data_IF_109870127388
#
_entry.id   IF_109870127388
#
_cell.length_a   1.000
_cell.length_b   1.000
_cell.length_c   1.000
_cell.angle_alpha   90.00
_cell.angle_beta   90.00
_cell.angle_gamma   90.00
#
_symmetry.space_group_name_H-M   'P 1'
#
loop_
_entity.id
_entity.type
_entity.pdbx_description
1 polymer ?
#
# COMPACT_ATOMS: atom_id res chain seq x y z
N UNK A 1 15.51 1.95 8.87
CA UNK A 1 14.54 1.53 8.14
C UNK A 1 13.70 3.06 7.55
N UNK A 2 13.74 3.25 6.56
CA UNK A 2 12.69 4.37 6.38
C UNK A 2 11.34 4.36 6.39
N UNK A 3 10.11 4.48 7.02
CA UNK A 3 8.61 4.93 7.05
C UNK A 3 8.08 5.04 5.73
N UNK A 4 7.87 4.25 4.54
CA UNK A 4 7.68 5.02 3.46
C UNK A 4 6.12 5.73 3.28
N UNK A 5 5.50 4.79 4.24
CA UNK A 5 3.71 4.68 4.60
C UNK A 5 3.66 5.99 5.01
N UNK A 6 4.26 6.28 5.77
CA UNK A 6 4.50 7.78 6.57
C UNK A 6 4.83 8.91 5.95
N UNK A 7 5.86 8.68 5.35
CA UNK A 7 6.58 9.86 4.56
C UNK A 7 5.65 10.09 3.17
N UNK A 8 4.52 9.16 2.52
CA UNK A 8 3.65 9.24 1.77
C UNK A 8 4.52 9.05 0.37
N UNK A 9 5.89 8.60 0.07
CA UNK A 9 6.57 8.27 -0.54
C UNK A 9 5.79 6.55 -0.76
N UNK A 10 5.32 6.02 -0.25
CA UNK A 10 4.61 4.66 -1.26
C UNK A 10 3.91 5.21 -2.57
N UNK A 11 4.33 3.74 -3.30
CA UNK A 11 3.02 3.89 -4.83
C UNK A 11 2.45 3.18 -4.49
N UNK A 12 0.99 3.30 -3.18
CA UNK A 12 0.22 2.23 -3.17
C UNK A 12 -0.93 3.07 -3.94
N UNK A 13 -2.09 1.79 -4.67
CA UNK A 13 -3.21 2.53 -5.06
C UNK A 13 -3.97 3.79 -4.15
N UNK A 14 -4.56 4.25 -4.36
CA UNK A 14 -5.31 5.08 -3.19
C UNK A 14 -6.66 4.40 -2.89
N UNK A 15 -7.02 3.36 -3.29
CA UNK A 15 -7.79 2.36 -2.36
C UNK A 15 -6.97 1.02 -2.06
N UNK A 16 -5.76 1.46 -1.77
CA UNK A 16 -5.10 0.32 -0.95
C UNK A 16 -4.70 1.13 0.59
N UNK A 17 -3.90 0.22 1.50
CA UNK A 17 -3.44 0.16 2.32
C UNK A 17 -1.90 -0.03 2.47
N UNK A 18 -1.09 0.69 2.61
CA UNK A 18 0.17 0.82 2.96
C UNK A 18 0.44 0.08 4.49
N UNK A 19 1.28 -0.81 4.35
CA UNK A 19 1.48 -1.44 5.99
C UNK A 19 3.22 -1.29 5.64
N UNK A 20 4.33 -1.13 6.36
CA UNK A 20 5.43 -0.81 6.30
C UNK A 20 6.06 -2.23 6.90
N UNK A 21 6.97 -2.54 6.55
CA UNK A 21 7.95 -3.80 7.01
C UNK A 21 8.91 -3.22 7.31
N UNK A 22 10.08 -3.82 7.93
CA UNK A 22 11.75 -4.18 8.75
C UNK A 22 12.41 -3.38 7.60
N UNK A 23 12.16 -3.22 6.30
CA UNK A 23 12.82 -3.09 5.38
C UNK A 23 12.30 -2.73 3.78
N UNK A 24 11.07 -2.74 3.77
CA UNK A 24 10.06 -2.24 2.74
C UNK A 24 8.74 -1.76 3.05
N UNK A 25 7.64 -1.27 2.55
CA UNK A 25 6.50 -1.66 2.84
C UNK A 25 5.63 -2.24 1.67
N UNK A 26 4.59 -3.31 2.15
CA UNK A 26 3.72 -3.43 1.08
C UNK A 26 2.41 -3.01 1.39
N UNK A 27 1.44 -3.26 -0.20
CA UNK A 27 0.24 -2.12 -0.15
C UNK A 27 -0.74 -3.70 -0.36
N UNK A 28 -1.89 -3.41 -0.09
CA UNK A 28 -2.70 -4.51 0.19
C UNK A 28 -4.27 -3.66 0.28
N UNK A 29 -4.27 -4.03 -1.16
CA UNK A 29 -6.50 -3.73 -1.34
C UNK A 29 -7.19 -3.42 -0.32
N UNK A 30 -7.94 -2.14 -0.10
CA UNK A 30 -8.77 -1.60 0.97
C UNK A 30 -10.04 -3.09 0.88
N UNK A 31 -10.78 -3.56 1.99
CA UNK A 31 -11.71 -4.42 1.98
C UNK A 31 -12.95 -4.12 0.34
N UNK A 32 -13.46 -5.28 0.03
CA UNK A 32 -14.24 -4.63 -1.05
C UNK A 32 -13.59 -4.45 -2.26
N UNK A 33 -11.96 -4.56 -2.75
CA UNK A 33 -11.47 -4.08 -3.90
C UNK A 33 -10.57 -5.25 -4.10
N UNK A 34 -9.84 -5.28 -5.28
CA UNK A 34 -9.24 -6.85 -5.48
C UNK A 34 -8.13 -6.23 -6.74
N UNK A 35 -7.12 -6.73 -6.26
CA UNK A 35 -5.82 -6.48 -7.19
C UNK A 35 -4.37 -6.65 -6.43
N UNK A 36 -3.63 -6.23 -6.56
CA UNK A 36 -2.34 -6.45 -6.47
C UNK A 36 -1.82 -5.18 -5.74
N UNK A 37 -2.51 -4.36 -4.82
CA UNK A 37 -2.24 -3.54 -4.28
C UNK A 37 -2.24 -1.84 -4.68
N UNK A 38 -1.20 -1.91 -6.01
CA UNK A 38 -0.94 -0.94 -6.96
C UNK A 38 -1.53 -0.73 -8.00
N UNK A 39 -2.72 -1.71 -8.30
CA UNK A 39 -3.74 -1.35 -8.83
C UNK A 39 -5.14 -1.91 -8.16
N UNK A 40 -6.26 -1.59 -7.48
CA UNK A 40 -7.63 -1.77 -6.94
C UNK A 40 -8.79 -1.99 -7.53
N UNK A 41 -9.29 -2.80 -8.09
CA UNK A 41 -10.52 -2.35 -8.82
C UNK A 41 -11.52 -3.35 -7.85
N UNK A 42 -13.12 -2.16 -7.64
CA UNK A 42 -13.63 -3.06 -7.14
C UNK A 42 -15.44 -3.09 -8.01
#
# INVERSE_FOLDING_TARGET
DVDECAEGSDDCHIDALCQNTLKSYNCICKPGYKGDGKQCEG
#
